data_IF_452728106243
#
_entry.id   IF_452728106243
#
_cell.length_a   1.000
_cell.length_b   1.000
_cell.length_c   1.000
_cell.angle_alpha   90.00
_cell.angle_beta   90.00
_cell.angle_gamma   90.00
#
_symmetry.space_group_name_H-M   'P 1'
#
loop_
_entity.id
_entity.type
_entity.pdbx_description
1 polymer ?
#
# COMPACT_ATOMS: atom_id res chain seq x y z
N UNK A 1 -48.87 -52.62 -26.46
CA UNK A 1 -47.92 -52.36 -27.78
C UNK A 1 -47.03 -51.45 -27.00
N UNK A 2 -45.71 -52.27 -26.58
CA UNK A 2 -44.45 -51.05 -26.52
C UNK A 2 -44.36 -50.32 -27.53
N UNK A 3 -44.15 -48.92 -27.10
CA UNK A 3 -43.64 -48.43 -28.23
C UNK A 3 -42.69 -47.97 -28.28
N UNK A 4 -41.63 -48.92 -29.52
CA UNK A 4 -40.37 -48.61 -29.94
C UNK A 4 -39.80 -47.50 -30.38
N UNK A 5 -38.52 -46.53 -29.52
CA UNK A 5 -38.70 -45.47 -29.95
C UNK A 5 -37.49 -45.44 -30.83
N UNK A 6 -36.71 -44.50 -31.55
CA UNK A 6 -35.78 -44.78 -32.15
C UNK A 6 -34.07 -45.12 -31.68
N UNK A 7 -33.72 -45.24 -30.38
CA UNK A 7 -33.06 -45.59 -29.51
C UNK A 7 -33.44 -47.21 -29.61
N UNK A 8 -34.02 -47.88 -29.34
CA UNK A 8 -34.42 -48.85 -29.52
C UNK A 8 -33.96 -49.57 -31.14
N UNK A 9 -34.53 -48.94 -32.45
CA UNK A 9 -33.93 -49.20 -33.39
C UNK A 9 -32.81 -49.23 -33.84
N UNK A 10 -31.86 -48.55 -32.93
CA UNK A 10 -30.58 -48.47 -33.21
C UNK A 10 -29.72 -49.34 -32.60
N UNK A 11 -30.41 -49.59 -31.42
CA UNK A 11 -29.86 -50.71 -30.42
C UNK A 11 -29.71 -52.12 -31.12
N UNK A 12 -31.52 -52.41 -32.00
CA UNK A 12 -31.41 -53.52 -32.55
C UNK A 12 -30.71 -53.84 -33.80
N UNK A 13 -30.44 -52.88 -34.88
CA UNK A 13 -29.42 -52.93 -35.91
C UNK A 13 -28.04 -53.20 -35.68
N UNK A 14 -27.46 -52.17 -34.46
CA UNK A 14 -26.04 -51.88 -33.79
C UNK A 14 -26.10 -53.34 -33.15
N UNK A 15 -26.74 -54.03 -32.77
CA UNK A 15 -26.39 -55.69 -32.21
C UNK A 15 -26.28 -55.02 -30.40
N UNK A 16 -27.06 -54.12 -30.10
CA UNK A 16 -26.47 -53.85 -28.63
C UNK A 16 -28.23 -54.12 -27.74
N UNK A 17 -29.06 -54.89 -28.57
CA UNK A 17 -30.08 -55.33 -27.76
C UNK A 17 -30.15 -57.01 -26.72
N UNK A 18 -30.30 -56.90 -25.55
CA UNK A 18 -30.37 -58.49 -24.41
C UNK A 18 -31.01 -58.95 -25.35
N UNK A 19 -30.88 -60.14 -24.76
CA UNK A 19 -31.26 -61.63 -25.45
C UNK A 19 -32.91 -61.34 -25.71
N UNK A 20 -33.25 -61.61 -23.96
CA UNK A 20 -34.73 -61.16 -23.79
C UNK A 20 -35.21 -60.39 -24.40
N UNK A 21 -34.88 -59.09 -24.62
CA UNK A 21 -35.17 -57.77 -25.58
C UNK A 21 -35.20 -58.02 -26.98
N UNK A 22 -34.23 -58.54 -27.86
CA UNK A 22 -34.45 -58.81 -29.12
C UNK A 22 -35.21 -59.38 -29.60
N UNK A 23 -36.00 -61.18 -28.63
CA UNK A 23 -37.27 -61.44 -29.06
C UNK A 23 -38.34 -60.77 -28.78
N UNK A 24 -38.54 -60.23 -27.74
CA UNK A 24 -39.61 -58.99 -28.11
C UNK A 24 -39.65 -58.14 -29.40
N UNK A 25 -38.35 -57.81 -29.86
CA UNK A 25 -38.29 -57.03 -30.54
C UNK A 25 -38.89 -57.54 -32.21
N UNK A 26 -38.41 -58.32 -32.16
CA UNK A 26 -38.51 -59.42 -33.45
C UNK A 26 -39.75 -60.07 -33.66
N UNK A 27 -40.97 -60.01 -32.46
CA UNK A 27 -41.90 -60.31 -32.46
C UNK A 27 -43.09 -59.43 -32.62
N UNK A 28 -42.60 -58.13 -32.43
CA UNK A 28 -43.16 -56.77 -32.96
C UNK A 28 -42.87 -56.24 -34.13
N UNK A 29 -41.41 -56.46 -34.46
CA UNK A 29 -41.13 -56.35 -36.03
C UNK A 29 -42.09 -57.29 -37.34
N UNK A 30 -42.36 -58.11 -37.17
CA UNK A 30 -43.51 -58.88 -37.58
C UNK A 30 -44.41 -58.45 -38.04
N UNK A 31 -45.29 -58.01 -36.59
CA UNK A 31 -46.65 -57.52 -36.38
C UNK A 31 -46.73 -55.92 -36.67
N UNK A 32 -45.61 -55.23 -37.01
CA UNK A 32 -45.68 -53.86 -36.82
C UNK A 32 -45.15 -53.13 -38.43
N UNK A 33 -45.85 -53.24 -39.23
CA UNK A 33 -44.98 -52.89 -40.55
C UNK A 33 -44.39 -51.36 -40.46
N UNK A 34 -44.79 -50.35 -39.47
CA UNK A 34 -44.05 -48.96 -39.44
C UNK A 34 -43.20 -49.31 -38.60
N UNK A 35 -42.71 -49.95 -37.83
CA UNK A 35 -41.82 -50.59 -37.09
C UNK A 35 -40.89 -51.18 -38.47
N UNK A 36 -41.14 -52.04 -39.02
CA UNK A 36 -40.19 -52.68 -40.28
C UNK A 36 -39.70 -51.57 -41.35
N UNK A 37 -40.96 -50.29 -41.56
CA UNK A 37 -40.68 -49.79 -42.41
C UNK A 37 -39.03 -48.55 -41.47
N UNK A 38 -38.95 -48.36 -40.31
CA UNK A 38 -38.50 -47.40 -39.89
C UNK A 38 -36.90 -48.29 -39.05
N UNK A 39 -36.95 -49.54 -39.25
CA UNK A 39 -35.88 -50.26 -39.11
C UNK A 39 -34.96 -50.32 -40.69
N UNK A 40 -35.59 -50.67 -41.34
CA UNK A 40 -35.16 -50.51 -43.15
C UNK A 40 -34.70 -49.66 -43.75
N UNK A 41 -35.18 -48.31 -43.11
CA UNK A 41 -34.66 -46.80 -43.27
C UNK A 41 -33.53 -46.42 -42.70
N UNK A 42 -33.12 -47.02 -41.17
CA UNK A 42 -32.06 -46.76 -40.27
C UNK A 42 -31.16 -47.79 -40.66
N UNK A 43 -30.92 -48.74 -41.32
CA UNK A 43 -30.04 -50.09 -42.35
C UNK A 43 -29.43 -49.20 -43.12
N UNK A 44 -30.68 -48.36 -44.34
CA UNK A 44 -30.16 -47.62 -45.58
C UNK A 44 -29.56 -46.76 -45.29
N UNK A 45 -29.85 -45.89 -43.44
CA UNK A 45 -29.01 -44.81 -43.45
C UNK A 45 -27.43 -45.24 -43.43
N UNK A 46 -27.26 -46.28 -42.18
CA UNK A 46 -26.19 -46.97 -41.54
C UNK A 46 -25.55 -47.25 -42.43
N UNK A 47 -25.81 -48.02 -43.81
CA UNK A 47 -24.89 -48.36 -44.64
C UNK A 47 -24.60 -47.33 -45.55
N UNK A 48 -25.01 -46.55 -45.67
CA UNK A 48 -24.81 -45.37 -46.57
C UNK A 48 -23.84 -44.38 -45.71
N UNK A 49 -23.81 -44.69 -44.82
CA UNK A 49 -22.78 -43.67 -43.86
C UNK A 49 -21.84 -44.56 -43.78
N UNK A 50 -21.95 -45.59 -43.44
CA UNK A 50 -20.75 -46.39 -43.69
C UNK A 50 -19.19 -46.56 -45.14
N UNK A 51 -20.26 -46.82 -45.98
CA UNK A 51 -19.73 -46.11 -46.89
C UNK A 51 -18.91 -45.16 -47.52
N UNK A 52 -19.60 -43.99 -46.74
CA UNK A 52 -18.98 -42.90 -47.02
C UNK A 52 -17.95 -42.33 -45.49
N UNK A 53 -17.82 -43.11 -44.67
CA UNK A 53 -17.56 -42.96 -43.68
C UNK A 53 -16.18 -43.85 -42.96
N UNK A 54 -15.31 -44.40 -44.14
CA UNK A 54 -14.80 -45.35 -43.99
C UNK A 54 -13.80 -45.05 -43.12
N UNK A 55 -13.39 -46.29 -42.25
CA UNK A 55 -12.61 -45.77 -41.42
C UNK A 55 -11.00 -45.68 -41.83
N UNK A 56 -10.87 -44.06 -40.78
CA UNK A 56 -9.76 -43.82 -41.49
C UNK A 56 -8.31 -44.72 -40.84
N UNK A 57 -7.71 -45.06 -41.63
CA UNK A 57 -6.20 -46.17 -41.43
C UNK A 57 -5.65 -44.93 -40.34
N UNK A 58 -5.11 -43.67 -40.79
CA UNK A 58 -4.53 -42.96 -39.67
C UNK A 58 -5.45 -42.85 -38.33
N UNK A 59 -6.48 -42.90 -38.18
CA UNK A 59 -7.40 -42.80 -36.76
C UNK A 59 -6.56 -43.84 -35.76
N UNK A 60 -5.87 -44.72 -36.56
CA UNK A 60 -5.56 -46.08 -35.08
C UNK A 60 -3.82 -45.06 -34.73
N UNK A 61 -3.32 -45.03 -35.83
CA UNK A 61 -1.73 -43.93 -35.95
C UNK A 61 -2.10 -42.84 -34.56
N UNK A 62 -2.93 -41.66 -35.17
CA UNK A 62 -3.21 -40.86 -34.42
C UNK A 62 -3.42 -41.20 -32.89
N UNK A 63 -4.01 -42.07 -32.71
CA UNK A 63 -4.53 -42.67 -31.08
C UNK A 63 -3.46 -43.10 -30.56
N UNK A 64 -2.73 -43.78 -31.09
CA UNK A 64 -1.16 -44.28 -30.73
C UNK A 64 -0.47 -43.16 -30.56
N UNK A 65 0.13 -42.06 -31.09
CA UNK A 65 0.88 -40.80 -31.27
C UNK A 65 0.39 -40.07 -30.26
N UNK A 66 -0.93 -39.91 -29.89
CA UNK A 66 -1.45 -39.15 -28.95
C UNK A 66 -1.42 -39.96 -27.18
N UNK A 67 -1.22 -41.23 -26.91
CA UNK A 67 -1.27 -42.28 -26.59
C UNK A 67 0.04 -42.05 -25.50
N UNK A 68 1.11 -41.90 -26.78
CA UNK A 68 2.53 -41.80 -26.33
C UNK A 68 2.93 -40.59 -25.91
N UNK A 69 2.69 -39.45 -26.62
CA UNK A 69 3.02 -38.14 -26.08
C UNK A 69 2.18 -37.75 -24.83
N UNK A 70 0.90 -38.55 -24.03
CA UNK A 70 0.31 -37.95 -23.36
C UNK A 70 1.16 -38.44 -21.72
N UNK A 71 1.84 -39.54 -22.43
CA UNK A 71 2.84 -40.34 -21.26
C UNK A 71 4.30 -39.41 -20.69
N UNK A 72 4.49 -38.81 -21.86
CA UNK A 72 5.60 -37.52 -21.77
C UNK A 72 5.64 -36.05 -21.69
N UNK A 73 4.17 -35.57 -21.08
CA UNK A 73 3.89 -34.41 -21.25
C UNK A 73 3.14 -34.45 -19.86
N UNK A 74 2.14 -35.43 -19.24
CA UNK A 74 1.25 -35.95 -18.74
C UNK A 74 1.65 -35.99 -16.98
N UNK A 75 2.78 -36.50 -17.17
CA UNK A 75 3.48 -37.49 -15.48
C UNK A 75 3.65 -36.39 -14.53
N UNK A 76 3.63 -35.42 -14.57
CA UNK A 76 4.02 -34.29 -13.60
C UNK A 76 2.66 -33.81 -13.02
N UNK A 77 2.24 -35.15 -11.98
CA UNK A 77 1.53 -34.31 -10.64
C UNK A 77 1.86 -33.54 -9.35
N UNK A 78 1.92 -32.28 -10.24
CA UNK A 78 2.75 -31.17 -9.34
C UNK A 78 2.01 -31.13 -7.50
N UNK A 79 3.22 -30.83 -7.40
CA UNK A 79 3.02 -31.03 -5.77
C UNK A 79 2.91 -29.96 -5.03
N UNK A 80 1.40 -30.17 -4.55
CA UNK A 80 0.32 -29.39 -3.94
C UNK A 80 0.60 -29.07 -2.64
N UNK A 81 0.93 -28.21 -3.07
CA UNK A 81 1.60 -26.84 -1.35
C UNK A 81 0.43 -26.56 -0.62
N UNK A 82 0.60 -27.11 0.34
CA UNK A 82 -0.95 -26.08 1.15
C UNK A 82 -1.33 -24.99 1.37
N UNK A 83 -1.62 -24.02 0.73
CA UNK A 83 -1.71 -22.49 0.84
C UNK A 83 -1.86 -22.36 2.34
N UNK A 84 -2.31 -23.05 3.35
CA UNK A 84 -3.04 -22.22 4.22
C UNK A 84 -1.70 -21.90 5.45
N UNK A 85 -0.12 -22.68 5.83
CA UNK A 85 1.00 -22.24 5.75
C UNK A 85 1.29 -20.65 5.29
N UNK A 86 0.89 -20.48 4.36
CA UNK A 86 1.72 -18.61 3.73
C UNK A 86 0.44 -17.66 4.44
N UNK A 87 -0.83 -18.22 4.72
CA UNK A 87 -1.66 -17.03 4.81
C UNK A 87 -1.32 -16.44 5.86
N UNK A 88 -0.90 -17.15 7.02
CA UNK A 88 -0.63 -17.04 8.18
C UNK A 88 0.14 -15.88 8.24
N UNK A 89 1.69 -16.30 7.70
CA UNK A 89 2.90 -15.30 7.45
C UNK A 89 2.04 -14.14 6.79
N UNK A 90 1.39 -13.84 5.99
CA UNK A 90 1.01 -13.12 4.99
C UNK A 90 0.39 -12.17 6.14
N UNK A 91 -0.90 -12.91 6.82
CA UNK A 91 -1.36 -12.34 7.55
C UNK A 91 -0.92 -11.45 8.87
N UNK A 92 0.14 -11.75 9.35
CA UNK A 92 0.96 -11.49 10.52
C UNK A 92 2.07 -9.92 9.32
N UNK A 93 1.78 -10.07 8.53
CA UNK A 93 2.89 -8.97 7.84
C UNK A 93 1.37 -7.74 7.28
N UNK A 94 0.40 -8.24 7.07
CA UNK A 94 -0.39 -7.62 6.85
C UNK A 94 -1.00 -6.52 7.92
N UNK A 95 -1.29 -7.29 8.90
CA UNK A 95 -1.17 -6.69 10.55
C UNK A 95 -0.67 -5.84 11.18
N UNK A 96 0.94 -6.08 11.01
CA UNK A 96 1.71 -5.24 11.33
C UNK A 96 2.02 -4.18 10.37
N UNK A 97 1.81 -3.97 8.76
CA UNK A 97 1.87 -3.10 7.67
C UNK A 97 0.57 -2.39 8.26
N UNK A 98 -0.61 -2.81 8.57
CA UNK A 98 -2.03 -2.26 9.06
C UNK A 98 -1.94 -1.57 10.39
N UNK A 99 -1.35 -1.74 11.12
CA UNK A 99 -1.22 -0.93 12.42
C UNK A 99 0.08 -0.22 12.33
N UNK A 100 1.11 -0.02 11.80
CA UNK A 100 1.70 1.13 11.25
C UNK A 100 1.31 2.11 10.34
N UNK A 101 0.34 1.76 9.17
CA UNK A 101 -0.38 2.41 8.53
C UNK A 101 -1.99 2.88 9.09
N UNK A 102 -2.35 2.35 10.01
CA UNK A 102 -3.73 2.98 11.07
C UNK A 102 -3.34 3.60 12.00
N UNK A 103 -1.55 3.56 12.53
CA UNK A 103 -1.02 4.47 13.96
C UNK A 103 -0.72 5.36 13.00
N UNK A 104 -0.28 5.64 11.79
CA UNK A 104 0.06 7.14 11.05
C UNK A 104 -1.03 7.19 10.72
N UNK A 105 -2.30 6.98 10.65
CA UNK A 105 -3.62 7.25 9.70
C UNK A 105 -4.23 8.23 10.93
N UNK A 106 -4.19 7.27 11.80
CA UNK A 106 -5.22 7.78 12.96
C UNK A 106 -4.71 8.77 14.10
N UNK A 107 -3.17 8.71 14.35
CA UNK A 107 -1.83 9.84 14.65
C UNK A 107 -2.62 11.05 13.56
N UNK A 108 -4.30 11.92 13.75
CA UNK A 108 -4.16 12.80 13.25
C UNK A 108 -2.72 13.77 13.40
N UNK A 109 -2.21 14.10 12.76
CA UNK A 109 -1.01 14.88 12.94
C UNK A 109 -1.86 16.47 13.17
N UNK A 110 -2.15 16.91 14.50
CA UNK A 110 -2.37 18.05 14.36
C UNK A 110 -0.74 19.11 14.68
N UNK A 111 -0.38 19.13 13.09
CA UNK A 111 1.01 20.10 12.92
C UNK A 111 0.82 21.33 13.64
N UNK A 112 0.88 21.41 14.85
CA UNK A 112 1.16 22.31 15.47
C UNK A 112 2.34 22.96 15.04
N UNK A 113 3.63 22.48 14.56
CA UNK A 113 4.67 23.33 13.97
C UNK A 113 3.95 24.13 12.77
N UNK A 114 3.64 23.56 11.69
CA UNK A 114 2.99 24.13 10.51
C UNK A 114 2.06 25.05 11.30
N UNK A 115 0.96 25.00 11.83
CA UNK A 115 0.17 26.23 12.93
C UNK A 115 0.51 27.19 13.42
N UNK A 116 1.77 27.30 13.82
CA UNK A 116 2.54 28.00 15.36
C UNK A 116 4.17 28.39 14.78
N UNK A 117 4.13 27.32 14.15
CA UNK A 117 5.68 27.38 13.80
C UNK A 117 6.51 28.31 12.75
N UNK A 118 5.43 29.37 11.87
CA UNK A 118 6.10 29.90 11.04
C UNK A 118 6.61 30.82 11.55
N UNK A 119 8.00 31.26 11.11
CA UNK A 119 8.61 32.51 11.33
C UNK A 119 9.79 32.97 10.78
N UNK A 120 9.90 33.50 10.12
CA UNK A 120 10.86 34.38 8.78
C UNK A 120 12.11 35.05 10.03
N UNK A 121 13.54 34.91 9.78
CA UNK A 121 14.54 35.46 9.89
C UNK A 121 14.32 36.76 9.43
N UNK A 122 14.36 38.23 10.17
CA UNK A 122 14.79 39.29 9.93
C UNK A 122 16.29 39.35 10.62
N UNK A 123 17.09 40.55 9.68
CA UNK A 123 18.50 40.85 9.50
C UNK A 123 18.38 42.52 9.31
N UNK A 124 18.81 43.36 10.57
CA UNK A 124 18.95 44.72 10.40
C UNK A 124 20.11 44.93 9.26
N UNK A 125 19.38 45.47 8.28
CA UNK A 125 20.58 46.45 6.90
C UNK A 125 21.22 47.35 7.50
N UNK A 126 22.01 46.77 8.11
CA UNK A 126 23.26 47.69 8.67
C UNK A 126 24.41 47.26 7.85
N UNK A 127 25.08 48.61 7.14
CA UNK A 127 26.04 48.55 6.57
C UNK A 127 27.33 48.44 6.56
N UNK A 128 28.07 46.79 6.78
CA UNK A 128 29.08 47.08 5.86
C UNK A 128 30.44 45.88 6.23
N UNK A 129 30.11 44.43 6.98
CA UNK A 129 31.24 43.70 7.03
C UNK A 129 30.65 42.42 6.44
N UNK A 130 31.38 41.37 7.05
CA UNK A 130 30.93 39.79 6.58
C UNK A 130 30.47 38.93 7.70
N UNK A 131 30.17 39.42 8.66
CA UNK A 131 29.36 38.89 9.48
C UNK A 131 27.58 39.41 9.44
N UNK A 132 27.54 40.85 8.90
CA UNK A 132 26.27 41.26 8.06
C UNK A 132 26.11 40.26 7.04
N UNK A 133 27.00 40.05 6.57
CA UNK A 133 26.88 39.07 4.89
C UNK A 133 26.42 37.07 5.83
N UNK A 134 26.83 37.10 6.25
CA UNK A 134 26.69 35.40 7.23
C UNK A 134 25.31 35.49 7.40
N UNK A 135 24.72 36.64 8.12
CA UNK A 135 23.42 36.73 8.83
C UNK A 135 22.22 37.05 7.69
N UNK A 136 22.72 37.79 6.50
CA UNK A 136 21.73 37.60 5.39
C UNK A 136 21.78 36.91 4.41
N UNK A 137 22.86 36.13 4.49
CA UNK A 137 22.58 34.79 3.30
C UNK A 137 22.00 33.63 4.53
N UNK A 138 22.43 33.87 5.76
CA UNK A 138 21.24 32.59 6.64
C UNK A 138 20.21 32.74 6.54
N UNK A 139 19.51 34.24 6.55
CA UNK A 139 17.74 34.24 6.65
C UNK A 139 17.65 34.39 5.44
N UNK A 140 17.65 34.45 4.35
CA UNK A 140 17.55 34.08 2.94
C UNK A 140 17.28 32.76 2.75
N UNK A 141 18.36 31.78 3.01
CA UNK A 141 17.72 30.56 2.95
C UNK A 141 16.72 30.06 4.55
N UNK A 142 16.99 30.70 5.43
CA UNK A 142 16.21 30.74 6.28
C UNK A 142 14.56 30.34 5.91
N UNK A 143 14.63 31.93 5.29
CA UNK A 143 13.08 31.96 4.82
C UNK A 143 12.41 31.24 3.72
N UNK A 144 13.61 30.87 2.84
CA UNK A 144 13.37 29.80 1.96
C UNK A 144 13.29 28.34 2.35
N UNK A 145 13.36 28.20 3.69
CA UNK A 145 13.44 26.69 4.78
C UNK A 145 14.36 25.88 4.40
N UNK A 146 15.06 26.35 3.72
CA UNK A 146 16.43 25.26 3.34
C UNK A 146 17.74 25.26 4.32
N UNK A 147 17.26 24.89 6.02
CA UNK A 147 17.62 24.68 7.01
C UNK A 147 19.15 24.25 7.27
N UNK A 148 19.50 23.07 6.09
CA UNK A 148 20.35 22.37 6.19
C UNK A 148 21.91 23.39 5.85
N UNK A 149 21.37 24.53 5.00
CA UNK A 149 22.48 25.56 4.62
C UNK A 149 22.41 27.13 5.54
N UNK A 150 21.62 26.77 6.31
CA UNK A 150 21.41 28.14 7.59
C UNK A 150 22.42 27.46 8.58
N UNK A 151 22.22 26.44 8.97
CA UNK A 151 23.27 25.74 10.27
C UNK A 151 25.06 25.92 9.64
N UNK A 152 25.50 26.00 8.78
CA UNK A 152 26.76 26.03 8.80
C UNK A 152 27.04 27.76 8.78
N UNK A 153 26.67 28.79 8.40
CA UNK A 153 26.20 29.98 7.86
C UNK A 153 26.58 30.35 9.87
N UNK A 154 25.98 30.11 10.57
CA UNK A 154 25.39 30.48 12.10
C UNK A 154 26.38 30.30 12.98
N UNK A 155 26.94 28.72 12.17
CA UNK A 155 27.81 27.81 12.88
C UNK A 155 29.29 28.60 12.38
N UNK A 156 29.29 29.40 11.28
CA UNK A 156 30.60 29.99 10.80
C UNK A 156 30.09 31.88 12.02
N UNK A 157 29.17 32.12 12.09
CA UNK A 157 28.82 33.31 12.56
C UNK A 157 29.18 33.66 14.18
N UNK A 158 28.82 31.94 15.11
CA UNK A 158 29.19 31.98 16.01
C UNK A 158 30.18 31.53 16.50
N UNK A 159 31.64 31.44 15.77
CA UNK A 159 32.69 31.40 16.04
C UNK A 159 33.22 32.80 16.46
N UNK A 160 32.73 33.62 15.86
CA UNK A 160 33.24 35.34 15.82
C UNK A 160 32.38 35.70 17.69
N UNK A 161 30.93 35.68 17.20
CA UNK A 161 30.00 36.16 18.11
C UNK A 161 29.37 34.90 19.20
N UNK A 162 30.12 34.04 20.13
CA UNK A 162 29.27 32.80 20.68
C UNK A 162 27.94 33.04 21.37
N UNK A 163 28.25 34.39 21.45
CA UNK A 163 26.69 35.20 22.51
C UNK A 163 25.77 35.75 21.33
N UNK A 164 25.52 36.11 20.08
CA UNK A 164 24.61 35.97 19.31
C UNK A 164 23.34 35.37 20.02
N UNK A 165 22.09 36.27 20.45
CA UNK A 165 21.22 35.12 20.62
C UNK A 165 20.19 35.50 19.43
N UNK A 166 20.39 36.51 18.63
CA UNK A 166 19.97 36.13 17.05
C UNK A 166 20.02 34.78 16.57
N UNK A 167 21.75 34.83 16.40
CA UNK A 167 22.17 33.01 15.60
C UNK A 167 21.89 32.14 16.42
N UNK A 168 21.98 32.02 17.34
CA UNK A 168 21.34 31.16 18.68
C UNK A 168 19.86 30.47 18.27
N UNK A 169 19.32 31.84 18.05
CA UNK A 169 17.77 31.47 18.52
C UNK A 169 17.65 30.75 16.99
N UNK A 170 17.93 31.24 15.68
CA UNK A 170 17.55 30.58 14.40
C UNK A 170 18.32 29.48 14.05
N UNK A 171 19.31 29.21 14.78
CA UNK A 171 20.26 27.91 14.48
C UNK A 171 19.39 26.87 15.00
N UNK A 172 19.06 27.31 16.39
CA UNK A 172 17.80 26.36 17.72
C UNK A 172 16.87 26.01 16.57
N UNK A 173 16.22 26.86 15.62
CA UNK A 173 15.12 26.54 15.03
C UNK A 173 15.64 25.62 14.03
N UNK A 174 16.47 26.03 13.22
CA UNK A 174 16.92 25.14 11.82
C UNK A 174 17.13 23.60 12.21
N UNK A 175 18.19 23.50 13.40
CA UNK A 175 18.35 21.69 14.01
C UNK A 175 17.33 21.53 13.92
N UNK A 176 16.32 21.62 14.94
CA UNK A 176 15.12 21.06 15.53
C UNK A 176 14.16 21.11 13.88
N UNK A 177 14.33 21.56 13.05
CA UNK A 177 14.17 21.18 11.94
C UNK A 177 14.98 20.07 10.14
N UNK A 178 15.70 19.79 11.44
CA UNK A 178 16.51 18.80 10.74
C UNK A 178 16.66 17.87 10.83
N UNK A 179 16.20 17.67 12.35
CA UNK A 179 16.06 16.27 13.24
C UNK A 179 17.50 16.52 14.21
N UNK A 180 18.06 17.59 14.50
CA UNK A 180 19.57 17.42 15.22
C UNK A 180 18.79 18.25 16.52
N UNK A 181 17.83 17.69 16.99
CA UNK A 181 17.07 18.27 18.26
C UNK A 181 17.72 18.34 19.43
N UNK A 182 18.43 17.49 19.70
CA UNK A 182 19.24 18.13 20.74
C UNK A 182 19.92 19.37 20.73
N UNK A 183 20.66 19.61 19.70
CA UNK A 183 21.53 20.71 19.64
C UNK A 183 21.10 21.69 19.49
N UNK A 184 19.55 21.76 18.94
CA UNK A 184 18.47 22.96 18.64
C UNK A 184 18.21 23.62 19.96
N UNK A 185 17.35 22.16 20.86
CA UNK A 185 16.75 22.85 22.35
C UNK A 185 17.83 23.44 23.05
N UNK A 186 19.56 23.06 23.48
CA UNK A 186 20.40 23.68 23.37
C UNK A 186 20.48 24.74 23.29
N UNK A 187 20.54 25.45 22.11
CA UNK A 187 20.88 27.07 21.48
C UNK A 187 19.52 27.62 21.89
N UNK A 188 18.40 27.17 21.64
CA UNK A 188 17.16 27.66 22.23
C UNK A 188 16.58 27.80 24.01
N UNK A 189 17.62 26.80 24.75
CA UNK A 189 17.45 27.22 26.30
C UNK A 189 18.21 28.27 26.77
N UNK A 190 19.60 28.16 25.75
CA UNK A 190 20.43 29.75 26.11
C UNK A 190 19.94 30.88 25.53
N UNK A 191 19.06 30.86 24.56
CA UNK A 191 18.17 32.16 23.96
C UNK A 191 17.15 32.56 25.27
N UNK A 192 16.55 31.30 25.97
CA UNK A 192 15.90 31.75 27.17
C UNK A 192 16.31 31.98 28.10
N UNK A 193 17.44 32.08 28.66
CA UNK A 193 18.29 31.73 29.75
C UNK A 193 19.29 33.55 29.84
N UNK A 194 19.16 34.04 28.46
CA UNK A 194 19.38 35.08 27.90
C UNK A 194 18.68 36.40 28.23
N UNK A 195 18.94 37.45 28.12
CA UNK A 195 18.08 38.85 27.66
C UNK A 195 18.33 39.22 26.45
N UNK A 196 17.05 38.78 26.05
CA UNK A 196 17.62 39.16 24.34
C UNK A 196 15.82 39.36 23.71
N UNK A 197 14.90 39.87 22.79
CA UNK A 197 13.91 39.81 22.36
C UNK A 197 13.32 38.89 22.43
N UNK A 198 14.12 37.69 22.19
CA UNK A 198 13.98 36.42 21.70
C UNK A 198 13.44 35.43 22.24
N UNK A 199 13.59 35.93 24.13
CA UNK A 199 13.64 34.81 25.03
C UNK A 199 12.55 34.28 24.98
N UNK A 200 11.50 34.71 25.05
CA UNK A 200 10.28 34.04 25.56
C UNK A 200 9.77 33.40 23.91
N UNK A 201 9.92 33.82 22.87
CA UNK A 201 9.93 33.44 21.14
C UNK A 201 10.38 32.25 21.93
N UNK A 202 11.50 31.69 22.09
CA UNK A 202 12.70 30.74 22.04
C UNK A 202 11.87 29.38 23.11
N UNK A 203 11.30 30.38 24.39
CA UNK A 203 10.41 29.54 25.39
C UNK A 203 9.25 28.49 24.67
N UNK A 204 8.83 29.78 23.49
CA UNK A 204 7.42 28.98 23.00
C UNK A 204 7.73 27.87 22.04
N UNK A 205 9.22 28.06 21.28
CA UNK A 205 9.51 27.37 20.33
C UNK A 205 10.00 25.98 20.89
N UNK A 206 10.30 25.94 21.75
CA UNK A 206 10.51 24.47 22.78
C UNK A 206 9.02 23.98 22.93
N UNK A 207 8.08 24.63 23.43
CA UNK A 207 6.82 24.27 24.00
C UNK A 207 6.29 23.25 22.58
N UNK A 208 6.61 24.34 21.37
CA UNK A 208 6.11 23.90 20.30
C UNK A 208 6.25 22.87 19.95
N UNK A 209 8.02 22.42 19.99
CA UNK A 209 8.22 20.88 19.25
C UNK A 209 8.12 19.91 20.28
N UNK A 210 8.12 20.53 21.93
CA UNK A 210 7.23 19.14 22.59
C UNK A 210 5.96 19.34 22.52
N UNK A 211 4.90 19.99 22.56
CA UNK A 211 3.69 19.84 21.55
C UNK A 211 3.63 18.91 19.99
N UNK A 212 4.36 19.46 19.61
CA UNK A 212 4.71 18.45 18.06
C UNK A 212 4.88 16.83 18.52
N UNK A 213 6.23 16.59 19.35
CA UNK A 213 6.36 15.60 19.99
C UNK A 213 5.02 14.62 20.99
N UNK A 214 4.39 15.32 21.20
CA UNK A 214 3.20 14.88 21.78
C UNK A 214 3.38 14.41 23.57
N UNK A 215 4.62 15.32 24.01
CA UNK A 215 5.05 15.21 25.17
C UNK A 215 4.44 17.02 25.82
N UNK A 216 3.27 16.32 26.37
CA UNK A 216 2.16 17.38 26.70
C UNK A 216 2.70 18.38 27.92
N UNK A 217 3.04 17.59 29.10
CA UNK A 217 3.42 18.30 30.34
C UNK A 217 4.48 18.73 29.86
N UNK A 218 5.38 18.69 29.50
CA UNK A 218 6.53 19.75 28.84
C UNK A 218 6.43 20.97 28.06
N UNK A 219 5.51 20.39 27.26
CA UNK A 219 4.99 21.63 26.40
C UNK A 219 4.19 23.05 27.57
N UNK A 220 3.56 22.28 28.40
CA UNK A 220 2.64 23.11 29.01
C UNK A 220 3.30 23.87 30.36
N UNK A 221 4.41 23.22 30.32
CA UNK A 221 5.56 23.58 31.47
C UNK A 221 6.57 25.15 30.86
N UNK A 222 7.11 24.38 29.41
CA UNK A 222 7.41 26.07 28.44
C UNK A 222 6.66 26.86 28.01
N UNK A 223 5.20 27.05 28.15
CA UNK A 223 3.96 27.95 28.38
C UNK A 223 4.03 28.80 29.10
N UNK A 224 3.99 28.16 30.66
CA UNK A 224 4.23 29.04 31.72
C UNK A 224 5.18 29.70 32.06
N UNK A 225 6.33 29.30 31.38
CA UNK A 225 7.51 30.59 31.50
C UNK A 225 7.21 31.87 30.75
N UNK A 226 6.36 31.71 30.00
CA UNK A 226 5.70 33.03 29.19
C UNK A 226 5.10 33.98 29.78
N UNK A 227 5.44 35.19 30.30
CA UNK A 227 4.81 36.23 30.70
C UNK A 227 3.27 36.67 29.48
N UNK A 228 2.46 37.39 30.23
CA UNK A 228 1.39 38.06 29.41
C UNK A 228 1.52 39.07 29.09
N UNK A 229 2.76 39.91 29.05
CA UNK A 229 3.32 40.70 28.14
C UNK A 229 4.15 40.96 27.10
N UNK A 230 4.82 39.27 27.19
CA UNK A 230 5.83 38.79 26.01
C UNK A 230 4.72 38.83 24.75
N UNK A 231 5.73 39.07 23.55
CA UNK A 231 5.14 39.15 22.53
C UNK A 231 4.78 37.53 21.68
N UNK A 232 5.32 36.33 22.41
CA UNK A 232 5.11 35.18 22.10
C UNK A 232 3.37 35.06 23.11
N UNK A 233 2.93 35.37 23.83
CA UNK A 233 2.00 35.04 25.13
C UNK A 233 0.74 34.81 24.22
N UNK A 234 0.23 35.12 22.97
CA UNK A 234 -1.06 35.18 22.19
C UNK A 234 -1.15 34.10 22.06
N UNK A 235 0.42 33.51 20.96
CA UNK A 235 0.39 31.94 20.22
C UNK A 235 0.75 31.16 21.47
N UNK A 236 1.16 31.22 22.22
CA UNK A 236 1.45 30.74 24.14
C UNK A 236 0.05 30.39 24.30
N UNK A 237 -1.28 31.30 24.41
CA UNK A 237 -2.03 30.47 25.19
C UNK A 237 -3.33 29.92 24.37
N UNK A 238 -2.80 30.56 22.89
CA UNK A 238 -3.82 29.87 21.60
C UNK A 238 -2.94 27.81 21.78
N UNK A 239 -2.04 27.50 21.56
CA UNK A 239 -1.33 26.44 21.79
C UNK A 239 -1.72 25.71 23.50
N UNK A 240 -1.50 26.47 24.14
CA UNK A 240 -2.47 25.59 25.76
C UNK A 240 -3.56 25.68 25.46
N UNK A 241 -4.73 26.11 25.10
CA UNK A 241 -5.92 25.67 25.04
C UNK A 241 -6.18 24.22 23.64
N UNK A 242 -5.67 24.37 22.95
CA UNK A 242 -5.39 22.59 22.20
C UNK A 242 -4.83 22.02 22.75
N UNK A 243 -3.68 21.92 23.42
CA UNK A 243 -3.62 21.09 24.45
C UNK A 243 -4.26 20.68 25.57
N UNK A 244 -5.18 20.91 25.74
CA UNK A 244 -5.94 21.34 27.26
C UNK A 244 -6.86 19.90 27.31
#
# INVERSE_FOLDING_TARGET
>A
MAAYNQEDIIRYVEGDMQPEELLQFEAALREDAALSASVQQYREVAATLSERLKPDPGLHQLKATLQEQRAEHFQRTGKVVGFKKYLVTIGMAAAVLGGIFLFRFYSRDTSYMDTYGNIEMQVAAERGNSEDTLLQSAALYFNEKAYTKVIPLLDTYLKTDSSSQTALYYRGIAFTQTGAVQAGMKDLVKVYEGESVFKYDAAFYIALYYAQAQHKKEALTWLKKIPADAAAAAKAAALEKELK
#
